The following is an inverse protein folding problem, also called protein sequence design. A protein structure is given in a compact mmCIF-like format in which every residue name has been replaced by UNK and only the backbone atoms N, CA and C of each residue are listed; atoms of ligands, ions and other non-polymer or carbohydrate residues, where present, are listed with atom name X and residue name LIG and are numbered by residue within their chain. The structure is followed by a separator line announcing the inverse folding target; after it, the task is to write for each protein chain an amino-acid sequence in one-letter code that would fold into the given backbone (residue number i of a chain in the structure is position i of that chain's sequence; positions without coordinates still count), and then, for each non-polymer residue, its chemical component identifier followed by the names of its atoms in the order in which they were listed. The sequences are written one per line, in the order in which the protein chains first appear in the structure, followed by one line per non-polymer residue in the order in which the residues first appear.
data_IF_833139104552
#
_entry.id   IF_833139104552
#
_cell.length_a   1.000
_cell.length_b   1.000
_cell.length_c   1.000
_cell.angle_alpha   90.00
_cell.angle_beta   90.00
_cell.angle_gamma   90.00
#
_symmetry.space_group_name_H-M   'P 1'
#
loop_
_entity.id
_entity.type
_entity.pdbx_description
1 polymer ?
#
# COMPACT_ATOMS: atom_id res chain seq x y z
N UNK A 1 -1.53 -27.35 -26.74
CA UNK A 1 -0.36 -26.02 -25.63
C UNK A 1 0.96 -26.01 -26.19
N UNK A 2 1.42 -25.07 -26.54
CA UNK A 2 2.58 -25.13 -27.79
C UNK A 2 3.72 -24.82 -26.28
N UNK A 3 4.74 -25.68 -26.75
CA UNK A 3 5.89 -25.46 -26.22
C UNK A 3 6.50 -24.12 -25.61
N UNK A 4 6.64 -23.59 -26.64
CA UNK A 4 6.73 -21.67 -26.56
C UNK A 4 5.72 -21.44 -25.25
N UNK A 5 4.71 -21.39 -25.33
CA UNK A 5 3.80 -20.58 -24.26
C UNK A 5 4.45 -21.14 -22.90
N UNK A 6 4.95 -22.87 -22.84
CA UNK A 6 5.43 -23.15 -21.04
C UNK A 6 6.80 -22.25 -21.43
N UNK A 7 7.23 -22.10 -21.82
CA UNK A 7 8.70 -22.22 -22.40
C UNK A 7 8.45 -20.25 -21.42
N UNK A 8 7.72 -18.91 -22.34
CA UNK A 8 7.32 -17.82 -21.75
C UNK A 8 7.27 -17.88 -20.43
N UNK A 9 5.68 -18.69 -20.26
CA UNK A 9 5.72 -18.64 -18.77
C UNK A 9 6.39 -18.43 -18.01
N UNK A 10 7.41 -20.02 -17.88
CA UNK A 10 8.66 -20.39 -16.77
C UNK A 10 9.68 -19.33 -17.04
N UNK A 11 9.42 -18.34 -17.81
CA UNK A 11 10.84 -16.85 -18.07
C UNK A 11 10.38 -16.52 -17.13
N UNK A 12 8.83 -16.39 -17.58
CA UNK A 12 8.24 -14.75 -16.72
C UNK A 12 8.31 -14.99 -15.33
N UNK A 13 8.00 -16.65 -14.96
CA UNK A 13 7.75 -16.78 -13.46
C UNK A 13 9.26 -16.92 -12.61
N UNK A 14 10.28 -17.26 -13.90
CA UNK A 14 11.69 -17.23 -13.21
C UNK A 14 12.02 -15.56 -13.29
N UNK A 15 11.57 -14.43 -13.70
CA UNK A 15 12.02 -13.45 -13.72
C UNK A 15 10.95 -12.91 -12.76
N UNK A 16 9.90 -13.06 -12.22
CA UNK A 16 9.11 -12.50 -11.13
C UNK A 16 9.53 -13.02 -9.65
N UNK A 17 10.61 -14.31 -9.85
CA UNK A 17 10.77 -14.72 -8.98
C UNK A 17 12.58 -13.80 -8.33
N UNK A 18 13.24 -13.26 -9.34
CA UNK A 18 14.47 -12.63 -9.31
C UNK A 18 14.14 -11.47 -8.88
N UNK A 19 12.56 -10.85 -9.36
CA UNK A 19 12.56 -9.35 -8.51
C UNK A 19 12.40 -9.17 -7.13
N UNK A 20 11.95 -10.25 -6.78
CA UNK A 20 11.37 -10.52 -4.92
C UNK A 20 12.84 -11.68 -4.37
N UNK A 21 13.31 -12.12 -4.81
CA UNK A 21 14.62 -12.61 -4.35
C UNK A 21 15.12 -11.89 -3.09
N UNK A 22 14.90 -11.86 -1.99
CA UNK A 22 14.95 -11.52 -0.56
C UNK A 22 16.64 -11.25 -0.86
N UNK A 23 17.34 -10.70 -0.04
CA UNK A 23 18.89 -10.11 0.17
C UNK A 23 19.27 -11.59 0.92
N UNK A 24 19.92 -12.09 1.20
CA UNK A 24 20.63 -12.97 1.76
C UNK A 24 20.83 -12.79 3.20
N UNK A 25 19.38 -12.85 4.27
CA UNK A 25 19.39 -12.73 5.36
C UNK A 25 20.05 -13.15 6.27
N UNK A 26 21.15 -12.68 7.58
CA UNK A 26 21.45 -13.00 8.22
C UNK A 26 20.37 -13.19 9.60
N UNK A 27 20.14 -14.51 9.93
CA UNK A 27 19.12 -15.34 10.48
C UNK A 27 18.58 -14.60 11.65
N UNK A 28 19.84 -13.72 12.32
CA UNK A 28 19.94 -13.04 14.01
C UNK A 28 19.51 -11.34 13.50
N UNK A 29 19.74 -11.40 12.68
CA UNK A 29 19.21 -10.08 11.95
C UNK A 29 17.70 -9.62 12.20
N UNK A 30 17.46 -10.94 10.98
CA UNK A 30 15.60 -10.83 10.74
C UNK A 30 14.78 -11.01 12.34
N UNK A 31 15.21 -11.91 13.41
CA UNK A 31 14.50 -11.97 13.89
C UNK A 31 15.12 -10.53 14.73
N UNK A 32 15.75 -9.94 15.16
CA UNK A 32 16.25 -8.75 15.68
C UNK A 32 14.82 -7.78 15.59
N UNK A 33 15.39 -7.28 13.93
CA UNK A 33 14.44 -6.80 13.43
C UNK A 33 12.99 -7.13 13.67
N UNK A 34 12.57 -8.36 13.40
CA UNK A 34 11.14 -8.72 13.25
C UNK A 34 10.52 -8.31 15.02
N UNK A 35 11.62 -8.31 16.18
CA UNK A 35 11.32 -8.24 17.43
C UNK A 35 10.93 -6.40 17.67
N UNK A 36 11.84 -5.97 17.21
CA UNK A 36 11.62 -4.15 16.70
C UNK A 36 10.75 -3.96 16.05
N UNK A 37 10.35 -4.57 14.75
CA UNK A 37 8.80 -3.84 14.04
C UNK A 37 7.62 -4.48 14.95
N UNK A 38 7.56 -5.29 15.93
CA UNK A 38 6.20 -5.95 16.66
C UNK A 38 6.53 -4.93 17.98
N UNK A 39 7.56 -4.57 18.51
CA UNK A 39 7.39 -4.01 20.08
C UNK A 39 6.93 -2.20 19.74
N UNK A 40 7.57 -1.52 19.17
CA UNK A 40 7.85 -0.80 18.47
C UNK A 40 6.21 -0.21 17.53
N UNK A 41 5.51 -1.12 16.50
CA UNK A 41 4.61 -1.45 16.37
C UNK A 41 3.33 -1.64 17.30
N UNK A 42 3.37 -1.73 18.29
CA UNK A 42 2.35 -1.81 19.53
C UNK A 42 2.74 -1.04 20.07
N UNK A 43 3.89 -0.20 20.62
CA UNK A 43 4.41 0.74 21.62
C UNK A 43 3.24 1.86 20.74
N UNK A 44 3.44 2.36 19.62
CA UNK A 44 2.96 3.20 18.44
C UNK A 44 1.76 3.22 18.34
N UNK A 45 0.78 2.14 18.26
CA UNK A 45 -0.60 1.44 17.96
C UNK A 45 -1.36 1.95 19.63
N UNK A 46 -0.82 1.67 20.63
CA UNK A 46 -1.07 1.89 22.25
C UNK A 46 -1.31 3.65 22.47
N UNK A 47 0.21 4.24 21.83
CA UNK A 47 0.24 5.75 22.24
C UNK A 47 -0.57 6.23 21.21
N UNK A 48 -0.82 6.33 19.67
CA UNK A 48 -1.58 6.69 18.92
C UNK A 48 -2.74 6.27 19.07
N UNK A 49 -3.54 5.54 19.95
CA UNK A 49 -4.87 4.74 20.12
C UNK A 49 -6.28 6.62 19.84
N UNK A 50 -5.80 7.35 20.96
CA UNK A 50 -6.52 8.32 21.14
C UNK A 50 -6.10 9.39 19.61
N UNK A 51 -5.37 9.24 18.82
CA UNK A 51 -5.82 9.65 17.58
C UNK A 51 -6.36 8.74 16.40
N UNK A 52 -6.17 7.43 16.79
CA UNK A 52 -7.10 6.77 15.56
C UNK A 52 -8.62 6.72 16.04
N UNK A 53 -9.02 7.07 17.72
CA UNK A 53 -10.25 7.28 17.73
C UNK A 53 -10.74 8.89 17.23
N UNK A 54 -9.93 9.64 17.58
CA UNK A 54 -10.36 11.57 16.91
C UNK A 54 -10.49 11.17 15.75
N UNK A 55 -9.33 10.55 14.82
CA UNK A 55 -9.73 10.03 12.67
C UNK A 55 -10.85 9.51 12.33
N UNK A 56 -11.34 8.18 13.46
CA UNK A 56 -12.24 7.58 12.83
C UNK A 56 -13.62 8.42 12.90
N UNK A 57 -13.78 9.27 14.37
CA UNK A 57 -14.70 10.08 14.40
C UNK A 57 -14.75 11.23 13.39
N UNK A 58 -13.78 11.35 12.91
CA UNK A 58 -13.60 12.89 12.16
C UNK A 58 -14.69 12.11 10.69
N UNK A 59 -13.53 11.10 9.86
CA UNK A 59 -14.03 10.47 8.49
C UNK A 59 -15.33 10.14 8.60
N UNK A 60 -16.00 9.53 9.87
CA UNK A 60 -17.11 8.93 9.74
C UNK A 60 -18.21 10.01 10.36
N UNK A 61 -18.06 11.40 10.86
CA UNK A 61 -18.90 12.49 10.69
C UNK A 61 -18.93 13.30 9.40
N UNK A 62 -17.91 13.22 8.60
CA UNK A 62 -17.53 14.08 7.05
C UNK A 62 -18.99 13.22 6.22
N UNK A 63 -18.87 12.20 6.29
CA UNK A 63 -19.58 11.17 5.09
C UNK A 63 -20.10 10.00 5.35
N UNK A 64 -20.17 9.34 6.64
CA UNK A 64 -20.67 8.22 7.28
C UNK A 64 -20.40 7.36 6.78
N UNK A 65 -19.54 7.06 6.06
CA UNK A 65 -19.05 5.54 5.47
C UNK A 65 -17.81 5.10 6.23
N UNK A 66 -17.56 3.67 5.76
CA UNK A 66 -15.74 3.64 6.30
C UNK A 66 -14.88 4.14 6.54
N UNK A 67 -14.11 4.04 7.62
CA UNK A 67 -12.81 4.92 8.53
C UNK A 67 -12.06 3.91 7.66
N UNK A 68 -11.33 2.78 7.49
CA UNK A 68 -10.28 2.57 6.91
C UNK A 68 -10.59 1.75 5.49
N UNK A 69 -9.64 1.95 4.76
CA UNK A 69 -9.48 1.85 3.60
C UNK A 69 -8.50 0.79 3.43
N UNK A 70 -8.79 0.03 1.85
CA UNK A 70 -7.95 -1.00 2.13
C UNK A 70 -7.27 -1.64 0.38
N UNK A 71 -6.15 -1.37 -0.30
CA UNK A 71 -5.80 -1.66 -1.42
C UNK A 71 -5.04 -3.13 -1.47
N UNK A 72 -4.77 -3.53 -2.23
CA UNK A 72 -4.22 -4.94 -2.34
C UNK A 72 -2.60 -4.64 -2.94
N UNK A 73 -1.46 -5.01 -2.14
CA UNK A 73 0.06 -4.88 -2.26
C UNK A 73 0.62 -5.80 -2.28
N UNK A 74 2.07 -6.37 -2.84
CA UNK A 74 2.79 -7.66 -2.72
C UNK A 74 3.85 -7.22 -1.18
N UNK A 75 3.59 -8.16 -0.77
CA UNK A 75 4.98 -8.45 -0.04
C UNK A 75 5.94 -8.79 -0.18
N UNK A 76 7.34 -8.29 -0.22
CA UNK A 76 8.79 -9.08 -0.16
C UNK A 76 8.97 -10.42 -1.05
N UNK A 77 8.17 -11.01 -0.54
CA UNK A 77 8.16 -12.65 -1.29
C UNK A 77 7.15 -12.22 -2.53
N UNK A 78 6.55 -11.26 -2.85
CA UNK A 78 5.78 -11.88 -3.88
C UNK A 78 4.01 -11.97 -3.67
N UNK A 79 3.70 -11.87 -2.67
CA UNK A 79 2.94 -12.56 -1.86
C UNK A 79 1.73 -11.44 -1.50
N UNK A 80 0.73 -11.49 -2.26
CA UNK A 80 -0.78 -10.28 -2.26
C UNK A 80 -1.02 -10.47 -0.46
N UNK A 81 -1.17 -8.94 0.21
CA UNK A 81 -1.78 -8.64 1.04
C UNK A 81 -2.66 -7.33 1.07
N UNK A 82 -3.83 -7.35 2.21
CA UNK A 82 -4.42 -5.78 2.01
C UNK A 82 -3.85 -4.76 2.80
N UNK A 83 -2.88 -3.93 2.55
CA UNK A 83 -2.37 -3.14 3.24
C UNK A 83 -3.79 -1.54 3.60
N UNK A 84 -3.61 -1.34 4.66
CA UNK A 84 -4.85 -0.52 5.24
C UNK A 84 -4.26 0.84 5.43
N UNK A 85 -5.08 1.64 5.47
CA UNK A 85 -4.91 3.42 5.16
C UNK A 85 -6.21 4.20 6.29
N UNK A 86 -5.84 5.01 6.65
CA UNK A 86 -7.45 5.47 6.63
C UNK A 86 -7.76 6.06 5.68
N UNK A 87 -9.66 6.67 5.49
CA UNK A 87 -10.24 6.93 4.14
C UNK A 87 -10.09 8.16 3.89
N UNK A 88 -9.22 8.37 2.93
CA UNK A 88 -9.00 10.04 2.75
C UNK A 88 -9.96 10.71 1.69
N UNK A 89 -10.80 10.03 0.49
CA UNK A 89 -11.49 9.82 -0.25
C UNK A 89 -12.74 10.12 -0.21
N UNK A 90 -13.65 10.51 -0.76
CA UNK A 90 -15.55 10.51 -0.97
C UNK A 90 -15.52 8.66 -1.17
N UNK A 91 -16.42 8.11 -0.58
CA UNK A 91 -17.18 6.99 -0.79
C UNK A 91 -17.21 6.53 -2.66
N UNK A 92 -17.64 7.33 -3.24
CA UNK A 92 -17.66 7.15 -4.80
C UNK A 92 -16.44 7.60 -5.77
N UNK A 93 -15.35 7.77 -4.81
CA UNK A 93 -13.70 8.27 -5.63
C UNK A 93 -13.62 7.35 -6.84
N UNK A 94 -13.93 5.80 -6.07
CA UNK A 94 -12.88 5.16 -7.68
C UNK A 94 -14.59 5.22 -8.74
N UNK A 95 -15.53 5.51 -8.93
CA UNK A 95 -16.43 5.90 -10.09
C UNK A 95 -16.27 7.09 -10.50
N UNK A 96 -15.62 8.24 -9.92
CA UNK A 96 -15.21 9.75 -10.17
C UNK A 96 -14.24 9.26 -10.95
N UNK A 97 -13.14 8.21 -11.29
CA UNK A 97 -12.19 8.42 -11.11
C UNK A 97 -11.92 8.32 -13.07
N UNK A 98 -12.82 7.73 -13.76
CA UNK A 98 -12.82 7.80 -15.52
C UNK A 98 -13.27 9.05 -15.90
N UNK A 99 -14.12 9.89 -14.91
CA UNK A 99 -14.43 11.40 -15.59
C UNK A 99 -12.94 12.09 -15.06
N UNK A 100 -12.12 12.16 -14.14
CA UNK A 100 -11.00 12.60 -14.11
C UNK A 100 -9.63 12.19 -14.72
N UNK A 101 -9.62 11.18 -15.44
CA UNK A 101 -8.29 10.75 -16.30
C UNK A 101 -7.65 11.60 -16.94
N UNK A 102 -8.85 12.11 -17.91
CA UNK A 102 -8.34 13.59 -19.04
C UNK A 102 -7.70 15.25 -18.14
N UNK A 103 -7.70 14.70 -16.91
CA UNK A 103 -6.97 15.90 -15.53
C UNK A 103 -5.69 15.22 -15.04
N UNK A 104 -4.96 13.50 -15.43
CA UNK A 104 -4.03 13.48 -15.10
C UNK A 104 -3.10 14.19 -15.20
N UNK A 105 -1.85 14.66 -14.49
CA UNK A 105 -0.70 15.47 -14.65
C UNK A 105 0.17 14.18 -14.69
N UNK A 106 0.60 12.85 -14.42
CA UNK A 106 1.37 12.15 -14.59
C UNK A 106 1.76 11.54 -15.75
N UNK A 107 2.78 11.81 -16.44
CA UNK A 107 2.94 10.42 -17.14
C UNK A 107 2.97 9.50 -16.97
N UNK A 108 2.25 8.42 -17.60
CA UNK A 108 2.78 6.80 -16.72
C UNK A 108 1.30 6.31 -15.97
N UNK A 109 1.42 5.14 -15.62
CA UNK A 109 0.31 4.59 -14.55
C UNK A 109 -0.33 4.91 -13.85
N UNK A 110 0.66 5.95 -13.05
CA UNK A 110 0.19 6.63 -11.52
C UNK A 110 -0.88 7.76 -12.12
N UNK A 111 -1.85 8.00 -11.72
CA UNK A 111 -2.68 8.81 -11.13
C UNK A 111 -2.72 9.95 -10.18
N UNK A 112 -2.36 11.28 -10.62
CA UNK A 112 -2.36 12.12 -9.61
C UNK A 112 -2.93 13.40 -10.36
N UNK A 113 -3.54 14.26 -9.61
CA UNK A 113 -4.13 15.50 -9.95
C UNK A 113 -3.49 16.48 -8.96
N UNK A 114 -3.15 17.42 -9.09
CA UNK A 114 -2.98 18.33 -7.73
C UNK A 114 -4.43 18.72 -6.35
N UNK A 115 -5.04 19.57 -7.56
CA UNK A 115 -6.59 19.57 -6.36
C UNK A 115 -7.48 18.32 -6.70
N UNK A 116 -6.95 17.32 -6.33
CA UNK A 116 -8.06 16.05 -6.69
C UNK A 116 -9.57 16.12 -5.68
N UNK A 117 -10.48 16.13 -6.54
CA UNK A 117 -12.14 17.01 -6.07
C UNK A 117 -12.26 15.51 -5.10
N UNK A 118 -12.03 14.21 -5.14
CA UNK A 118 -12.14 13.47 -4.32
C UNK A 118 -11.77 13.07 -3.21
N UNK A 119 -11.20 13.88 -2.76
CA UNK A 119 -9.85 14.07 -1.64
C UNK A 119 -11.05 14.87 -0.39
N UNK A 120 -11.60 14.35 0.56
CA UNK A 120 -12.67 15.25 1.50
C UNK A 120 -11.23 16.49 2.13
N UNK A 121 -12.41 16.90 3.08
CA UNK A 121 -11.35 18.13 3.90
C UNK A 121 -10.49 17.44 4.96
N UNK A 122 -11.32 16.13 5.49
CA UNK A 122 -10.24 15.52 6.93
C UNK A 122 -9.05 14.92 5.53
N UNK A 123 -9.74 14.50 5.14
CA UNK A 123 -9.01 13.51 3.86
C UNK A 123 -7.64 14.43 3.63
N UNK A 124 -7.84 15.55 3.21
CA UNK A 124 -6.65 16.88 3.02
C UNK A 124 -5.40 16.95 4.04
N UNK A 125 -6.23 17.07 5.63
CA UNK A 125 -5.19 17.06 6.59
C UNK A 125 -4.43 15.83 6.88
N UNK A 126 -5.34 14.53 6.65
CA UNK A 126 -4.73 13.28 7.47
C UNK A 126 -3.67 13.01 5.93
N UNK A 127 -4.02 13.26 4.97
CA UNK A 127 -2.78 12.89 3.97
C UNK A 127 -1.50 13.94 3.95
N UNK A 128 -1.68 15.02 4.46
CA UNK A 128 -0.56 16.58 4.59
C UNK A 128 0.37 16.05 5.92
N UNK A 129 -0.50 15.01 6.92
CA UNK A 129 0.70 15.10 8.26
C UNK A 129 0.59 13.42 8.03
N UNK A 130 0.44 12.58 7.14
CA UNK A 130 0.70 11.03 6.85
C UNK A 130 -0.48 10.34 7.61
N UNK A 131 -0.60 11.04 8.65
CA UNK A 131 -2.02 10.43 9.72
C UNK A 131 -2.41 9.33 9.24
N UNK A 132 -2.69 9.46 7.44
CA UNK A 132 -3.51 8.55 6.89
C UNK A 132 -2.66 7.06 6.61
N UNK A 133 -1.59 7.45 7.26
CA UNK A 133 -1.02 5.80 6.77
C UNK A 133 -0.96 5.07 7.69
N UNK A 134 -1.13 6.00 9.39
CA UNK A 134 -1.29 5.29 10.51
C UNK A 134 -1.73 3.35 10.26
N UNK A 135 -2.44 3.30 9.72
CA UNK A 135 -3.33 1.70 10.07
C UNK A 135 -2.32 0.62 9.69
N UNK A 136 -1.08 0.94 8.69
CA UNK A 136 -0.25 0.32 8.52
C UNK A 136 0.75 -0.59 9.49
N UNK A 137 0.43 0.12 10.94
CA UNK A 137 1.40 -0.65 11.85
C UNK A 137 0.47 -2.07 12.22
N UNK A 138 -1.04 -2.32 11.76
CA UNK A 138 -1.40 -2.59 11.67
C UNK A 138 -0.95 -4.52 11.09
N UNK A 139 -0.56 -4.20 9.69
CA UNK A 139 0.10 -4.57 8.76
C UNK A 139 1.49 -5.31 8.97
N UNK A 140 2.26 -4.06 9.81
CA UNK A 140 3.83 -4.50 10.41
C UNK A 140 3.10 -5.41 11.39
N UNK A 141 2.49 -5.61 12.38
CA UNK A 141 2.29 -6.48 13.51
C UNK A 141 2.33 -7.54 12.88
N UNK A 142 0.76 -8.01 11.75
CA UNK A 142 1.26 -9.26 11.10
C UNK A 142 2.28 -9.79 10.31
N UNK A 143 3.20 -8.61 9.81
CA UNK A 143 4.37 -9.62 9.71
C UNK A 143 4.25 -9.22 7.69
N UNK A 144 3.09 -8.39 7.27
CA UNK A 144 3.14 -7.98 5.84
C UNK A 144 3.81 -7.08 5.45
N UNK A 145 4.37 -6.20 6.38
CA UNK A 145 5.15 -4.94 5.82
C UNK A 145 6.28 -5.02 7.48
N UNK A 146 7.29 -4.08 6.90
CA UNK A 146 8.38 -3.54 8.04
C UNK A 146 8.68 -1.89 8.48
N UNK A 147 8.64 -1.74 9.02
CA UNK A 147 8.93 -0.22 9.57
C UNK A 147 10.11 0.44 8.65
N UNK A 148 11.33 -0.17 8.32
CA UNK A 148 12.29 0.01 7.81
C UNK A 148 12.28 -1.19 6.04
N UNK A 149 11.91 -0.54 5.39
CA UNK A 149 12.00 -1.32 4.19
C UNK A 149 11.08 -0.72 2.73
N UNK A 150 11.36 -1.18 1.47
CA UNK A 150 10.87 -0.84 0.65
C UNK A 150 9.69 -0.48 0.44
N UNK A 151 9.04 0.57 -0.67
CA UNK A 151 7.75 0.74 -0.37
C UNK A 151 6.69 -0.55 -0.68
N UNK A 152 5.60 -0.91 -0.74
CA UNK A 152 5.02 -2.35 -1.32
C UNK A 152 4.62 -1.91 -2.35
N UNK A 153 4.76 -2.58 -3.68
CA UNK A 153 4.19 -2.34 -5.16
C UNK A 153 3.10 -2.62 -5.12
N UNK A 154 2.27 -2.07 -5.88
CA UNK A 154 0.85 -2.25 -6.35
C UNK A 154 1.08 -3.61 -8.05
N UNK A 155 -0.34 -4.07 -6.89
CA UNK A 155 -0.15 -5.46 -8.08
C UNK A 155 -0.39 -5.19 -9.74
N UNK A 156 -1.52 -4.21 -9.98
CA UNK A 156 -1.93 -3.93 -11.14
C UNK A 156 -0.61 -2.62 -11.99
N UNK A 157 0.73 -2.54 -11.36
CA UNK A 157 1.70 -2.02 -12.08
C UNK A 157 2.32 -2.97 -12.08
N UNK A 158 3.04 -4.32 -11.35
CA UNK A 158 3.40 -5.28 -12.17
C UNK A 158 3.81 -5.85 -13.59
N UNK A 159 3.12 -5.49 -14.49
CA UNK A 159 3.59 -5.97 -15.83
C UNK A 159 4.12 -4.53 -16.18
N UNK A 160 4.27 -3.46 -15.95
CA UNK A 160 4.70 -2.11 -16.48
C UNK A 160 6.23 -2.49 -15.92
N UNK A 161 6.31 -3.12 -14.85
CA UNK A 161 7.41 -2.80 -14.36
C UNK A 161 8.43 -3.65 -14.85
N UNK A 162 7.46 -5.04 -15.77
CA UNK A 162 8.45 -6.13 -16.08
C UNK A 162 8.94 -5.59 -17.53
N UNK A 163 8.32 -4.77 -18.08
CA UNK A 163 8.64 -4.26 -19.62
C UNK A 163 9.53 -2.98 -19.47
N UNK A 164 9.47 -2.44 -18.12
CA UNK A 164 11.01 -1.25 -17.94
C UNK A 164 12.59 -2.39 -17.47
N UNK A 165 12.02 -3.19 -17.37
CA UNK A 165 13.48 -4.27 -17.20
C UNK A 165 13.90 -4.79 -18.05
N UNK A 166 13.68 -4.69 -19.16
CA UNK A 166 13.79 -5.70 -20.33
C UNK A 166 14.27 -4.27 -21.49
#
# INVERSE_FOLDING_TARGET
MNLMQTAEKQANAAQETRFFAPPKAKPGYEFAKRAFDIVMSFLALVILSPVFLAVSIAIHLEDGGNVIYSSIRLTKNGKEFKMYKFRSMCMDAEQKLDSLMSLNEMNGPAFKIAEDPRITKVGKFIRKTSIDELPQLVNILKGDMSIVGPRPLLVKYLPLYNEAVT
#
